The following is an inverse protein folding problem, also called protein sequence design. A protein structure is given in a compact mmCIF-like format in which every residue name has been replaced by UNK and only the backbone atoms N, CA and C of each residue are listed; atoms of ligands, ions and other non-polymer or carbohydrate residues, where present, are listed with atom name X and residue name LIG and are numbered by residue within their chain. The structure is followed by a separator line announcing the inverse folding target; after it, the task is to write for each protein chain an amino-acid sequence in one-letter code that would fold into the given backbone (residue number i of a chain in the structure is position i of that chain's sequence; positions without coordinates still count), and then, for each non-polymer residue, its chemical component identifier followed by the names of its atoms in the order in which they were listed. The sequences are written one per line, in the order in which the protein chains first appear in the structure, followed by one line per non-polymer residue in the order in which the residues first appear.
data_IF_635081038960
#
_entry.id   IF_635081038960
#
_cell.length_a   1.000
_cell.length_b   1.000
_cell.length_c   1.000
_cell.angle_alpha   90.00
_cell.angle_beta   90.00
_cell.angle_gamma   90.00
#
_symmetry.space_group_name_H-M   'P 1'
#
loop_
_entity.id
_entity.type
_entity.pdbx_description
1 polymer ?
#
# COMPACT_ATOMS: atom_id res chain seq x y z
N UNK A 1 -3.98 -10.58 -10.51
CA UNK A 1 -4.54 -10.04 -11.63
C UNK A 1 -3.80 -9.28 -12.95
N UNK A 2 -4.27 -9.85 -14.17
CA UNK A 2 -3.65 -9.03 -15.19
C UNK A 2 -4.36 -7.97 -15.72
N UNK A 3 -5.26 -7.37 -15.24
CA UNK A 3 -6.01 -6.28 -15.26
C UNK A 3 -4.99 -5.07 -14.90
N UNK A 4 -4.58 -5.34 -13.49
CA UNK A 4 -3.75 -4.82 -12.72
C UNK A 4 -2.27 -4.25 -13.59
N UNK A 5 -1.89 -5.32 -14.57
CA UNK A 5 -0.21 -5.04 -14.69
C UNK A 5 -0.47 -4.48 -16.26
N UNK A 6 -0.97 -4.07 -16.45
CA UNK A 6 -1.74 -3.04 -18.18
C UNK A 6 -2.29 -1.92 -17.83
N UNK A 7 -2.64 -1.76 -16.59
CA UNK A 7 -2.88 0.31 -16.32
C UNK A 7 -1.92 0.64 -15.84
N UNK A 8 -1.89 1.90 -16.88
CA UNK A 8 -0.68 3.10 -16.68
C UNK A 8 -1.43 4.29 -16.43
N UNK A 9 -0.75 5.23 -15.89
CA UNK A 9 -1.03 6.73 -15.65
C UNK A 9 -1.59 7.68 -16.93
N UNK A 10 -1.69 7.01 -17.60
CA UNK A 10 -1.87 7.58 -19.51
C UNK A 10 -1.06 8.71 -19.55
N UNK A 11 -1.75 9.72 -20.66
CA UNK A 11 -1.59 11.05 -20.81
C UNK A 11 -0.34 11.81 -19.69
N UNK A 12 -1.12 11.63 -18.16
CA UNK A 12 -0.58 12.34 -17.54
C UNK A 12 0.99 11.74 -16.82
N UNK A 13 1.29 10.90 -16.89
CA UNK A 13 2.48 10.48 -16.86
C UNK A 13 3.57 11.28 -17.27
N UNK A 14 3.32 12.02 -18.29
CA UNK A 14 4.09 12.24 -19.05
C UNK A 14 4.62 14.11 -18.33
N UNK A 15 3.53 14.36 -17.97
CA UNK A 15 3.69 16.06 -17.84
C UNK A 15 3.50 16.60 -16.36
N UNK A 16 4.01 15.14 -15.36
CA UNK A 16 3.81 15.31 -14.06
C UNK A 16 5.16 16.36 -13.01
N UNK A 17 5.27 17.40 -13.08
CA UNK A 17 6.01 17.75 -12.17
C UNK A 17 7.23 17.26 -10.93
N UNK A 18 8.28 16.94 -10.83
CA UNK A 18 8.77 16.68 -9.96
C UNK A 18 9.86 17.76 -9.37
N UNK A 19 9.36 18.05 -8.13
CA UNK A 19 10.20 19.59 -7.31
C UNK A 19 10.61 20.46 -8.33
N UNK A 20 9.42 20.70 -9.33
CA UNK A 20 9.12 21.97 -10.33
C UNK A 20 10.33 21.51 -11.62
N UNK A 21 10.71 20.47 -12.06
CA UNK A 21 11.31 19.92 -12.99
C UNK A 21 10.39 18.88 -13.62
N UNK A 22 10.22 18.97 -14.79
CA UNK A 22 9.06 18.00 -15.87
C UNK A 22 9.99 16.57 -15.94
N UNK A 23 9.75 15.58 -15.26
CA UNK A 23 10.17 14.27 -15.27
C UNK A 23 10.48 13.46 -16.80
N UNK A 24 11.44 13.42 -17.09
CA UNK A 24 11.61 12.84 -18.35
C UNK A 24 10.91 11.33 -18.34
N UNK A 25 10.61 10.85 -19.05
CA UNK A 25 10.22 9.49 -19.25
C UNK A 25 11.01 8.74 -19.05
N UNK A 26 11.55 7.82 -18.20
CA UNK A 26 12.05 6.48 -18.42
C UNK A 26 11.78 5.67 -19.17
N UNK A 27 13.02 4.92 -19.72
CA UNK A 27 12.59 3.73 -20.36
C UNK A 27 11.39 2.63 -19.73
N UNK A 28 10.25 2.47 -20.47
CA UNK A 28 8.79 2.26 -19.38
C UNK A 28 8.75 2.88 -18.62
N UNK A 29 7.72 4.64 -18.74
CA UNK A 29 6.59 5.18 -18.20
C UNK A 29 7.63 5.70 -16.76
N UNK A 30 6.71 5.99 -15.73
CA UNK A 30 6.68 6.55 -14.13
C UNK A 30 7.39 5.29 -13.58
N UNK A 31 8.21 5.47 -12.71
CA UNK A 31 8.93 4.74 -11.63
C UNK A 31 7.90 3.66 -10.51
N UNK A 32 6.87 3.95 -10.88
CA UNK A 32 5.42 3.06 -10.34
C UNK A 32 5.15 2.87 -11.48
N UNK A 33 4.76 1.93 -12.48
CA UNK A 33 4.54 1.41 -13.20
C UNK A 33 4.09 -0.18 -12.98
N UNK A 34 3.16 -0.80 -14.46
CA UNK A 34 2.92 -2.35 -14.02
C UNK A 34 4.23 -2.94 -14.73
N UNK A 35 5.29 -2.50 -15.09
CA UNK A 35 6.09 -3.70 -15.83
C UNK A 35 6.71 -4.09 -14.54
N UNK A 36 7.12 -3.68 -13.30
CA UNK A 36 7.92 -3.98 -11.95
C UNK A 36 7.05 -5.59 -11.72
N UNK A 37 5.75 -5.27 -11.67
CA UNK A 37 4.84 -6.76 -11.08
C UNK A 37 4.93 -7.45 -12.26
N UNK A 38 4.78 -7.40 -13.72
CA UNK A 38 4.69 -8.26 -14.36
C UNK A 38 5.98 -8.84 -14.62
N UNK A 39 6.89 -8.27 -14.79
CA UNK A 39 8.21 -8.94 -14.78
C UNK A 39 8.43 -9.74 -14.17
N UNK A 40 8.02 -9.14 -12.25
CA UNK A 40 8.16 -10.17 -11.44
C UNK A 40 7.03 -11.73 -11.58
N UNK A 41 5.89 -11.55 -12.24
CA UNK A 41 4.99 -12.71 -12.52
C UNK A 41 5.78 -13.89 -13.54
N UNK A 42 6.22 -12.83 -14.39
CA UNK A 42 6.88 -13.70 -15.14
C UNK A 42 8.37 -14.59 -15.04
N UNK A 43 8.79 -13.88 -13.97
CA UNK A 43 9.97 -14.56 -13.46
C UNK A 43 9.34 -15.64 -12.80
N UNK A 44 8.62 -15.59 -11.67
CA UNK A 44 7.63 -16.64 -11.10
C UNK A 44 7.60 -17.61 -11.82
N UNK A 45 6.61 -17.62 -12.86
CA UNK A 45 6.01 -18.58 -13.95
C UNK A 45 7.92 -19.41 -14.61
N UNK A 46 8.29 -18.36 -15.01
CA UNK A 46 9.54 -19.56 -15.88
C UNK A 46 10.48 -20.32 -14.81
N UNK A 47 10.95 -19.45 -13.71
CA UNK A 47 11.07 -20.43 -12.56
C UNK A 47 10.69 -21.67 -12.01
N UNK A 48 9.33 -21.41 -12.49
CA UNK A 48 8.29 -22.62 -12.32
C UNK A 48 7.82 -22.32 -10.26
N UNK A 49 7.41 -20.87 -10.31
CA UNK A 49 7.45 -21.13 -8.63
C UNK A 49 5.78 -20.95 -8.37
N UNK A 50 5.27 -20.60 -9.46
CA UNK A 50 3.77 -20.56 -9.90
C UNK A 50 2.92 -21.77 -9.74
N UNK A 51 3.82 -22.94 -9.98
CA UNK A 51 3.43 -24.20 -9.94
C UNK A 51 3.03 -24.61 -8.41
N UNK A 52 3.58 -24.54 -7.65
CA UNK A 52 3.87 -24.29 -6.15
C UNK A 52 2.84 -23.33 -5.64
N UNK A 53 2.20 -22.53 -6.13
CA UNK A 53 1.61 -21.71 -5.35
C UNK A 53 -0.10 -21.87 -6.14
N UNK A 54 -0.98 -21.34 -5.27
CA UNK A 54 -2.44 -21.46 -5.27
C UNK A 54 -2.58 -19.25 -5.84
N UNK A 55 -2.88 -19.63 -7.62
CA UNK A 55 -2.70 -18.75 -7.96
C UNK A 55 -4.46 -18.40 -7.99
N UNK A 56 -4.42 -16.84 -7.41
CA UNK A 56 -5.88 -16.41 -8.09
C UNK A 56 -6.02 -15.31 -7.67
N UNK A 57 -7.55 -14.44 -8.13
CA UNK A 57 -7.99 -13.77 -9.07
C UNK A 57 -8.69 -12.75 -7.62
N UNK A 58 -9.57 -11.65 -7.44
CA UNK A 58 -10.68 -11.30 -6.88
C UNK A 58 -11.29 -10.51 -7.54
N UNK A 59 -12.94 -9.98 -6.98
CA UNK A 59 -13.22 -8.97 -7.31
C UNK A 59 -12.69 -7.60 -6.82
N UNK A 60 -13.13 -6.61 -7.93
CA UNK A 60 -12.74 -5.18 -7.13
C UNK A 60 -13.05 -4.84 -5.69
N UNK A 61 -12.80 -4.24 -4.74
CA UNK A 61 -13.11 -3.59 -4.02
C UNK A 61 -14.60 -2.95 -4.09
N UNK A 62 -15.46 -3.31 -3.44
CA UNK A 62 -16.90 -2.20 -3.35
C UNK A 62 -16.94 -0.95 -2.91
N UNK A 63 -17.43 -0.05 -3.56
CA UNK A 63 -17.88 1.87 -2.67
C UNK A 63 -18.08 1.25 -1.29
N UNK A 64 -18.76 0.32 -0.80
CA UNK A 64 -18.80 -0.17 0.77
C UNK A 64 -17.68 -0.28 1.38
N UNK A 65 -16.80 -0.82 1.18
CA UNK A 65 -15.29 -1.23 1.39
C UNK A 65 -15.18 -0.03 1.54
N UNK A 66 -14.75 0.65 0.47
CA UNK A 66 -13.71 1.60 0.32
C UNK A 66 -14.09 2.57 1.43
N UNK A 67 -15.71 2.91 1.43
CA UNK A 67 -16.25 4.25 2.20
C UNK A 67 -15.64 4.04 3.97
N UNK A 68 -15.11 3.03 4.55
CA UNK A 68 -14.74 2.73 5.86
C UNK A 68 -13.20 3.15 6.12
N UNK A 69 -12.48 3.80 5.40
CA UNK A 69 -11.01 4.33 5.06
C UNK A 69 -10.94 5.64 4.41
N UNK A 70 -12.03 5.56 2.68
CA UNK A 70 -12.22 6.93 2.20
C UNK A 70 -13.27 8.02 2.77
N UNK A 71 -13.04 9.53 2.26
CA UNK A 71 -14.38 10.52 2.33
C UNK A 71 -14.64 10.02 0.72
N UNK A 72 -16.71 10.01 1.11
CA UNK A 72 -17.10 9.73 -0.05
C UNK A 72 -16.66 10.75 -1.24
N UNK A 73 -16.64 12.15 -0.90
CA UNK A 73 -16.18 13.12 -1.75
C UNK A 73 -14.93 12.71 -3.14
N UNK A 74 -14.17 12.19 -2.08
CA UNK A 74 -12.91 11.83 -2.69
C UNK A 74 -13.13 10.30 -3.31
N UNK A 75 -14.12 9.66 -3.06
CA UNK A 75 -13.95 8.73 -3.93
C UNK A 75 -15.08 8.99 -5.21
N UNK A 76 -16.29 9.86 -5.16
CA UNK A 76 -17.05 10.39 -5.80
C UNK A 76 -15.98 11.03 -6.91
N UNK A 77 -15.34 12.12 -6.96
CA UNK A 77 -14.19 12.77 -7.62
C UNK A 77 -13.20 11.47 -8.21
N UNK A 78 -12.56 10.91 -7.87
CA UNK A 78 -11.52 9.98 -8.32
C UNK A 78 -12.44 9.14 -9.55
N UNK A 79 -13.73 8.57 -9.16
CA UNK A 79 -14.57 7.66 -10.07
C UNK A 79 -14.92 8.76 -11.41
N UNK A 80 -15.15 9.87 -11.14
CA UNK A 80 -15.64 10.58 -12.26
C UNK A 80 -14.37 11.04 -12.99
N UNK A 81 -13.19 11.19 -12.28
CA UNK A 81 -12.49 12.05 -13.49
C UNK A 81 -11.99 9.85 -14.20
N UNK A 82 -12.24 9.44 -13.43
CA UNK A 82 -10.90 7.63 -14.22
C UNK A 82 -12.71 7.38 -14.87
N UNK A 83 -13.62 7.58 -15.22
CA UNK A 83 -15.09 7.65 -16.43
C UNK A 83 -14.67 8.27 -17.61
N UNK A 84 -14.19 9.20 -17.36
CA UNK A 84 -13.77 10.08 -18.84
C UNK A 84 -12.05 9.81 -19.64
N UNK A 85 -11.21 10.13 -19.02
CA UNK A 85 -9.83 10.08 -19.82
C UNK A 85 -8.74 10.14 -18.52
N UNK A 86 -9.23 10.01 -17.40
CA UNK A 86 -8.26 9.46 -15.93
C UNK A 86 -8.01 11.24 -15.73
N UNK A 87 -6.68 11.25 -15.09
CA UNK A 87 -6.76 12.34 -14.04
C UNK A 87 -5.40 12.31 -13.16
N UNK A 88 -5.33 13.29 -12.74
CA UNK A 88 -3.95 13.79 -11.39
C UNK A 88 -5.09 14.07 -10.70
N UNK A 89 -4.84 13.35 -9.23
CA UNK A 89 -5.44 13.46 -7.84
C UNK A 89 -4.16 13.85 -7.64
N UNK A 90 -3.97 15.08 -5.96
CA UNK A 90 -3.03 14.82 -5.08
C UNK A 90 -1.77 14.69 -5.44
N UNK A 91 -0.62 14.38 -4.68
CA UNK A 91 0.81 14.40 -5.10
C UNK A 91 1.12 13.27 -6.11
N UNK A 92 1.54 13.65 -7.19
CA UNK A 92 2.24 12.20 -8.00
C UNK A 92 1.54 10.83 -8.37
N UNK A 93 0.30 10.83 -8.33
CA UNK A 93 -0.70 9.98 -8.43
C UNK A 93 -1.79 10.21 -9.67
N UNK A 94 -0.61 10.16 -10.95
CA UNK A 94 -1.21 10.27 -12.31
C UNK A 94 -2.78 8.36 -12.74
N UNK A 95 -3.63 8.87 -13.46
CA UNK A 95 -4.31 7.01 -13.76
C UNK A 95 -5.20 7.79 -14.96
N UNK A 96 -4.89 6.76 -16.15
CA UNK A 96 -6.19 6.59 -17.10
C UNK A 96 -7.30 6.30 -16.42
N UNK A 97 -8.05 6.20 -17.58
CA UNK A 97 -9.57 5.66 -17.69
C UNK A 97 -9.51 4.68 -17.01
N UNK A 98 -10.60 4.38 -16.61
CA UNK A 98 -10.61 2.99 -15.61
C UNK A 98 -9.87 2.85 -14.23
N UNK A 99 -8.76 3.72 -14.28
CA UNK A 99 -8.15 4.09 -13.23
C UNK A 99 -8.63 3.81 -11.56
N UNK A 100 -9.84 3.88 -11.31
CA UNK A 100 -10.85 3.86 -9.94
C UNK A 100 -11.09 1.87 -10.06
N UNK A 101 -11.25 1.09 -11.12
CA UNK A 101 -11.79 0.17 -10.94
C UNK A 101 -10.54 -0.92 -10.67
N UNK A 102 -9.46 -0.34 -11.41
CA UNK A 102 -7.70 -1.01 -11.29
C UNK A 102 -7.67 -0.83 -9.67
N UNK A 103 -7.71 0.30 -9.62
CA UNK A 103 -7.35 0.71 -7.82
C UNK A 103 -7.87 -0.14 -6.98
N UNK A 104 -9.36 -0.10 -7.26
CA UNK A 104 -10.57 -1.35 -6.79
C UNK A 104 -10.18 -2.56 -6.65
N UNK A 105 -9.70 -3.14 -7.92
CA UNK A 105 -9.02 -4.45 -8.05
C UNK A 105 -7.51 -4.72 -6.64
N UNK A 106 -6.66 -3.42 -7.18
CA UNK A 106 -6.01 -3.75 -6.17
C UNK A 106 -5.91 -3.89 -5.03
N UNK A 107 -7.05 -3.05 -4.11
CA UNK A 107 -7.66 -3.32 -2.89
C UNK A 107 -8.23 -4.46 -2.86
N UNK A 108 -9.09 -4.84 -4.01
CA UNK A 108 -9.94 -6.33 -3.75
C UNK A 108 -8.79 -7.64 -3.50
N UNK A 109 -7.96 -7.33 -4.21
CA UNK A 109 -6.35 -8.34 -4.13
C UNK A 109 -6.31 -8.92 -2.67
N UNK A 110 -5.95 -7.60 -2.20
CA UNK A 110 -5.46 -7.56 -0.47
C UNK A 110 -6.56 -7.72 0.32
N UNK A 111 -7.89 -7.14 -0.05
CA UNK A 111 -9.16 -8.35 1.04
C UNK A 111 -9.15 -9.39 0.94
N UNK A 112 -8.54 -9.94 -0.33
CA UNK A 112 -8.75 -11.09 -0.62
C UNK A 112 -7.88 -11.91 0.31
N UNK A 113 -6.40 -11.79 0.31
CA UNK A 113 -5.50 -12.16 0.42
C UNK A 113 -5.29 -12.13 2.22
N UNK A 114 -5.77 -11.39 2.84
CA UNK A 114 -5.62 -11.22 3.76
C UNK A 114 -6.68 -12.09 4.90
N UNK A 115 -7.90 -11.94 3.88
CA UNK A 115 -9.07 -13.10 4.87
C UNK A 115 -9.39 -14.48 4.30
N UNK A 116 -8.23 -14.95 3.12
CA UNK A 116 -7.68 -16.21 3.05
C UNK A 116 -7.18 -16.37 3.98
N UNK A 117 -5.76 -15.81 4.65
CA UNK A 117 -5.12 -16.39 5.89
C UNK A 117 -6.49 -16.55 6.96
N UNK A 118 -7.20 -15.12 7.38
CA UNK A 118 -8.02 -15.41 8.86
C UNK A 118 -8.72 -16.39 8.29
N UNK A 119 -9.42 -16.86 7.07
CA UNK A 119 -10.40 -17.80 7.53
C UNK A 119 -9.46 -19.47 7.55
N UNK A 120 -8.54 -19.18 7.42
CA UNK A 120 -7.53 -20.20 7.66
C UNK A 120 -7.44 -21.74 6.45
N UNK A 121 -7.62 -20.25 4.90
CA UNK A 121 -7.69 -21.53 3.77
C UNK A 121 -5.94 -21.46 3.15
N UNK A 122 -5.42 -20.42 3.44
CA UNK A 122 -3.63 -20.29 3.12
C UNK A 122 -2.91 -19.92 4.56
N UNK A 123 -1.96 -20.37 4.87
CA UNK A 123 -1.13 -20.31 6.10
C UNK A 123 -0.31 -18.46 5.77
N UNK A 124 -0.26 -18.24 4.60
CA UNK A 124 0.42 -16.75 3.58
C UNK A 124 -0.34 -16.85 2.52
N UNK A 125 -0.64 -15.29 2.09
CA UNK A 125 -0.96 -14.94 0.69
C UNK A 125 -0.29 -13.65 0.69
N UNK A 126 -0.15 -13.48 -0.61
CA UNK A 126 0.90 -12.01 -1.45
C UNK A 126 -0.21 -11.85 -2.60
N UNK A 127 -0.30 -10.41 -2.40
CA UNK A 127 -1.31 -9.78 -3.26
C UNK A 127 0.01 -9.08 -4.20
N UNK A 128 0.32 -9.81 -5.39
CA UNK A 128 0.81 -9.20 -6.44
C UNK A 128 -0.18 -8.24 -7.40
N UNK A 129 -0.12 -6.46 -6.83
CA UNK A 129 -0.56 -5.48 -8.08
C UNK A 129 0.12 -4.58 -7.44
N UNK A 130 -1.46 -3.37 -8.45
CA UNK A 130 -0.48 -1.81 -8.27
C UNK A 130 -2.29 -1.49 -9.02
N UNK A 131 -2.40 -0.12 -8.22
CA UNK A 131 -1.39 0.85 -7.54
C UNK A 131 -1.01 0.46 -6.47
N UNK A 132 -0.06 1.04 -5.44
CA UNK A 132 0.61 0.32 -4.60
C UNK A 132 -0.93 1.48 -3.49
N UNK A 133 -0.28 1.50 -1.77
CA UNK A 133 -1.24 2.02 -0.93
C UNK A 133 -1.53 3.10 0.30
N UNK A 134 0.61 2.44 0.47
CA UNK A 134 0.74 3.01 1.96
C UNK A 134 0.81 4.10 1.67
N UNK A 135 1.07 5.52 0.95
CA UNK A 135 0.93 6.94 0.57
C UNK A 135 -0.26 7.68 1.13
N UNK A 136 -1.45 6.50 0.60
CA UNK A 136 -2.54 6.91 0.64
C UNK A 136 -3.36 7.72 1.75
N UNK A 137 -3.91 8.77 1.61
CA UNK A 137 -4.59 9.96 2.99
C UNK A 137 -6.38 9.05 3.11
N UNK A 138 -6.93 9.22 3.89
CA UNK A 138 -8.51 9.59 4.05
C UNK A 138 -9.11 9.65 2.71
N UNK A 139 -8.48 10.89 2.07
CA UNK A 139 -9.51 12.06 1.05
C UNK A 139 -7.96 12.54 0.64
N UNK A 140 -6.52 11.95 0.71
CA UNK A 140 -5.72 12.87 -0.01
C UNK A 140 -5.03 11.48 -0.63
N UNK A 141 -4.83 11.43 -2.22
CA UNK A 141 -4.09 10.39 -2.91
C UNK A 141 -2.48 10.99 -2.71
N UNK A 142 -1.65 10.34 -2.83
CA UNK A 142 -0.13 10.21 -2.42
C UNK A 142 1.16 9.46 -2.88
N UNK A 143 2.02 9.78 -3.79
CA UNK A 143 3.15 8.42 -3.58
C UNK A 143 2.67 7.72 -4.70
N UNK A 144 1.86 7.71 -6.16
CA UNK A 144 1.28 6.80 -6.95
C UNK A 144 0.72 6.09 -5.90
N UNK A 145 -0.14 6.45 -5.04
CA UNK A 145 -1.01 5.64 -4.65
C UNK A 145 -2.39 5.95 -4.45
N UNK A 146 -3.26 5.55 -4.95
CA UNK A 146 -4.47 5.97 -5.15
C UNK A 146 -5.78 5.30 -4.11
N UNK A 147 -5.45 4.14 -3.26
CA UNK A 147 -6.57 4.01 -2.64
C UNK A 147 -5.14 3.47 -1.39
N UNK A 148 -5.98 3.14 -0.16
CA UNK A 148 -4.84 2.73 0.99
C UNK A 148 -5.25 1.40 1.64
N UNK A 149 -4.71 0.52 -0.02
CA UNK A 149 -5.04 -0.79 0.23
C UNK A 149 -5.33 -1.57 1.33
N UNK A 150 -3.96 -1.36 2.27
CA UNK A 150 -3.78 -2.22 3.48
C UNK A 150 -4.73 -2.04 4.45
N UNK A 151 -5.25 -0.26 4.81
CA UNK A 151 -5.94 0.34 5.69
C UNK A 151 -7.52 -0.37 5.14
N UNK A 152 -8.26 -0.60 3.63
CA UNK A 152 -8.85 -1.09 3.84
C UNK A 152 -9.36 -2.75 4.04
N UNK A 153 -8.15 -3.51 3.51
CA UNK A 153 -8.33 -4.68 3.62
C UNK A 153 -8.42 -5.32 5.18
N UNK A 154 -7.98 -4.45 6.17
CA UNK A 154 -8.01 -4.54 7.34
C UNK A 154 -9.47 -4.16 7.85
N UNK A 155 -9.66 -2.97 7.57
CA UNK A 155 -11.39 -2.54 7.65
C UNK A 155 -12.03 -3.49 7.32
N UNK A 156 -12.08 -4.13 6.08
CA UNK A 156 -12.81 -5.41 5.79
C UNK A 156 -13.16 -6.53 6.65
N UNK A 157 -11.51 -6.78 6.91
CA UNK A 157 -11.09 -8.11 7.66
C UNK A 157 -12.42 -7.78 9.58
N UNK A 158 -12.16 -6.48 9.98
CA UNK A 158 -12.40 -6.18 11.00
C UNK A 158 -14.65 -5.89 11.06
N UNK A 159 -14.96 -5.59 9.77
CA UNK A 159 -16.01 -5.42 9.29
C UNK A 159 -16.41 -7.18 9.92
N UNK A 160 -16.30 -8.13 8.95
CA UNK A 160 -16.77 -9.34 9.19
C UNK A 160 -15.86 -9.77 10.79
N UNK A 161 -15.48 -9.27 11.33
CA UNK A 161 -15.03 -10.00 12.74
C UNK A 161 -14.04 -11.30 12.47
N UNK A 162 -13.59 -10.66 11.65
CA UNK A 162 -12.47 -12.10 11.31
C UNK A 162 -10.92 -11.68 12.11
N UNK A 163 -10.99 -10.96 12.69
CA UNK A 163 -9.57 -10.32 13.78
C UNK A 163 -9.70 -8.89 13.96
N UNK A 164 -9.18 -9.06 15.65
CA UNK A 164 -9.22 -8.14 16.18
C UNK A 164 -8.11 -6.85 16.49
N UNK A 165 -6.86 -7.37 15.91
CA UNK A 165 -5.47 -7.28 16.64
C UNK A 165 -4.57 -7.40 14.87
N UNK A 166 -4.31 -6.14 14.48
CA UNK A 166 -3.54 -5.87 13.05
C UNK A 166 -1.82 -5.78 13.79
N UNK A 167 -0.83 -6.23 12.61
CA UNK A 167 0.37 -5.23 12.59
C UNK A 167 0.57 -5.26 10.81
N UNK A 168 1.11 -3.89 10.75
CA UNK A 168 1.61 -3.84 9.72
C UNK A 168 3.27 -3.53 9.53
N UNK A 169 3.93 -4.08 9.01
CA UNK A 169 5.20 -4.01 8.97
C UNK A 169 5.81 -3.54 6.87
N UNK A 170 5.78 -2.48 7.32
CA UNK A 170 5.78 -1.54 5.71
C UNK A 170 7.84 -1.58 6.10
N UNK A 171 8.58 -2.30 4.96
CA UNK A 171 9.48 -2.24 4.53
C UNK A 171 10.14 -1.35 3.16
N UNK A 172 8.88 -1.11 2.47
CA UNK A 172 9.49 0.01 1.80
C UNK A 172 10.41 1.15 1.78
N UNK A 173 11.25 1.74 0.97
CA UNK A 173 12.14 2.20 1.36
C UNK A 173 11.39 3.72 1.82
N UNK A 174 10.44 3.89 1.41
CA UNK A 174 9.71 5.07 1.73
C UNK A 174 8.42 5.03 2.95
N UNK A 175 8.46 6.68 3.45
CA UNK A 175 7.81 6.34 4.79
C UNK A 175 6.04 5.94 4.70
N UNK A 176 5.57 4.61 5.04
CA UNK A 176 4.19 4.74 4.71
C UNK A 176 2.99 5.61 5.48
N UNK A 177 3.62 7.07 5.51
CA UNK A 177 2.55 7.78 5.81
C UNK A 177 0.97 7.84 5.84
N UNK A 178 0.23 7.15 4.61
CA UNK A 178 -0.56 7.04 4.70
C UNK A 178 -1.37 6.61 5.80
N UNK A 179 -0.63 5.20 5.96
CA UNK A 179 -0.72 4.14 6.92
C UNK A 179 -1.02 4.49 8.30
N UNK A 180 0.22 5.37 8.30
CA UNK A 180 0.38 5.99 9.62
C UNK A 180 -0.80 6.69 10.24
N UNK A 181 -0.99 7.60 9.42
CA UNK A 181 -2.05 8.46 9.60
C UNK A 181 -3.71 7.99 10.02
N UNK A 182 -4.08 7.06 8.66
CA UNK A 182 -5.33 6.57 9.20
C UNK A 182 -4.99 5.54 10.44
N UNK A 183 -4.10 5.00 10.96
CA UNK A 183 -4.03 4.24 12.52
C UNK A 183 -3.49 5.12 13.51
N UNK A 184 -3.23 6.22 13.20
CA UNK A 184 -1.99 6.99 14.75
C UNK A 184 -3.40 7.15 15.54
N UNK A 185 -4.69 7.01 15.95
CA UNK A 185 -5.19 6.77 17.23
C UNK A 185 -5.46 5.50 17.40
N UNK A 186 -4.97 4.60 16.99
CA UNK A 186 -5.98 3.09 17.19
C UNK A 186 -4.82 2.31 17.64
N UNK A 187 -5.32 1.33 18.75
CA UNK A 187 -4.73 0.34 19.65
C UNK A 187 -4.74 -1.10 18.89
N UNK A 188 -5.19 -1.10 18.37
CA UNK A 188 -5.90 -2.70 17.43
C UNK A 188 -4.98 -2.94 15.84
N UNK A 189 -4.49 -1.39 15.94
CA UNK A 189 -3.32 -1.48 14.49
C UNK A 189 -2.12 -1.05 15.00
N UNK A 190 -1.19 -2.22 14.88
CA UNK A 190 0.36 -1.54 14.92
C UNK A 190 0.84 -1.21 13.91
N UNK A 191 1.26 -0.82 13.85
CA UNK A 191 2.21 0.06 12.87
C UNK A 191 3.52 0.47 12.73
N UNK A 192 4.78 -0.36 11.30
CA UNK A 192 5.66 -0.65 11.94
C UNK A 192 6.13 -0.11 10.63
N UNK A 193 7.27 1.07 10.62
CA UNK A 193 8.18 1.66 9.02
C UNK A 193 9.43 1.58 9.12
N UNK A 194 9.85 0.92 8.13
CA UNK A 194 11.42 1.09 8.31
C UNK A 194 11.68 1.32 6.80
N UNK A 195 11.99 2.47 6.97
CA UNK A 195 12.38 3.85 5.75
C UNK A 195 13.88 4.38 5.67
N UNK A 196 14.20 4.85 4.42
CA UNK A 196 15.47 5.98 4.49
C UNK A 196 14.64 7.29 4.90
N UNK A 197 15.34 7.75 5.76
CA UNK A 197 15.18 9.40 6.92
C UNK A 197 15.23 10.19 5.94
N UNK A 198 14.56 11.17 6.11
CA UNK A 198 14.69 12.45 5.03
C UNK A 198 14.49 12.19 3.68
N UNK A 199 13.64 11.44 3.26
CA UNK A 199 13.04 10.53 2.03
C UNK A 199 11.89 11.07 1.66
N UNK A 200 11.13 10.66 0.46
CA UNK A 200 9.96 10.94 0.42
C UNK A 200 8.51 9.77 1.58
N UNK A 201 7.44 10.70 1.86
CA UNK A 201 7.41 12.38 2.00
C UNK A 201 8.28 12.74 2.95
N UNK A 202 8.53 14.32 2.45
CA UNK A 202 9.28 15.32 3.48
C UNK A 202 8.97 15.08 4.22
N UNK A 203 9.19 15.48 5.37
CA UNK A 203 9.42 15.71 6.98
C UNK A 203 8.05 15.10 7.63
N UNK A 204 8.26 13.90 7.49
CA UNK A 204 7.26 12.83 7.57
C UNK A 204 7.78 11.32 8.47
N UNK A 205 7.46 10.63 9.29
CA UNK A 205 8.15 9.19 9.67
C UNK A 205 9.64 9.16 10.76
N UNK A 206 8.92 10.65 11.89
CA UNK A 206 10.17 10.53 12.81
C UNK A 206 9.93 9.79 13.73
N UNK A 207 11.08 9.51 14.39
CA UNK A 207 11.20 8.65 15.71
C UNK A 207 10.24 9.01 16.81
N UNK A 208 9.54 9.99 17.05
CA UNK A 208 9.09 10.45 17.72
C UNK A 208 7.42 10.44 17.54
N UNK A 209 7.32 10.02 16.47
CA UNK A 209 5.81 10.29 15.81
C UNK A 209 5.27 8.50 16.07
N UNK A 210 4.19 8.44 17.90
CA UNK A 210 4.37 7.44 18.05
C UNK A 210 2.84 7.26 17.97
N UNK A 211 1.97 7.42 17.43
CA UNK A 211 0.63 7.60 17.86
C UNK A 211 0.07 8.64 18.75
N UNK A 212 -1.07 8.70 18.85
CA UNK A 212 -1.98 9.45 20.17
C UNK A 212 -3.34 8.81 20.01
N UNK A 213 -3.28 9.61 21.39
CA UNK A 213 -4.63 8.93 22.10
C UNK A 213 -4.30 7.86 22.77
N UNK A 214 -5.60 6.73 22.07
CA UNK A 214 -5.24 5.47 22.15
C UNK A 214 -4.09 4.52 21.28
N UNK A 215 -4.06 5.47 20.35
CA UNK A 215 -2.83 4.97 19.80
C UNK A 215 -1.41 4.97 19.93
N UNK A 216 -1.34 5.61 20.91
CA UNK A 216 0.61 6.19 21.43
C UNK A 216 0.57 4.59 21.95
N UNK A 217 2.25 4.97 21.00
CA UNK A 217 3.26 3.55 21.42
C UNK A 217 2.72 2.00 20.28
N UNK A 218 1.52 2.88 19.22
CA UNK A 218 1.12 1.51 18.14
C UNK A 218 1.38 1.92 16.91
N UNK A 219 2.25 3.12 16.55
CA UNK A 219 2.94 3.70 15.54
C UNK A 219 4.44 3.96 15.84
N UNK A 220 5.42 3.01 15.16
CA UNK A 220 6.28 2.79 15.22
C UNK A 220 7.22 3.31 14.06
N UNK A 221 8.18 4.46 14.45
CA UNK A 221 8.85 4.79 12.91
C UNK A 221 10.23 4.13 13.19
N UNK A 222 10.93 3.73 11.83
CA UNK A 222 12.43 2.98 11.65
C UNK A 222 13.27 3.60 11.03
N UNK A 223 13.39 5.71 10.69
CA UNK A 223 14.20 5.78 10.00
C UNK A 223 15.69 5.21 10.05
N UNK A 224 15.98 4.93 8.73
CA UNK A 224 17.76 4.69 8.70
C UNK A 224 18.20 5.34 7.86
N UNK A 225 19.46 5.57 8.00
CA UNK A 225 20.35 6.06 6.83
C UNK A 225 20.57 5.99 5.66
N UNK A 226 20.47 6.81 4.85
CA UNK A 226 21.04 6.20 3.10
C UNK A 226 21.74 5.54 3.42
N UNK A 227 21.70 4.33 2.29
CA UNK A 227 22.75 3.32 1.91
C UNK A 227 22.67 2.67 3.07
N UNK A 228 21.80 2.28 4.09
CA UNK A 228 21.47 0.85 4.33
C UNK A 228 20.80 0.03 3.38
N UNK A 229 21.58 -1.09 4.32
CA UNK A 229 21.28 -2.57 3.11
C UNK A 229 20.92 -3.62 4.23
N UNK A 230 20.82 -4.87 3.95
CA UNK A 230 20.07 -6.23 4.28
C UNK A 230 21.04 -6.13 5.52
N UNK A 231 22.32 -6.33 6.20
CA UNK A 231 22.24 -6.51 7.42
C UNK A 231 21.61 -5.80 8.56
N UNK A 232 21.59 -4.22 7.97
CA UNK A 232 20.78 -3.36 8.70
C UNK A 232 19.49 -3.93 8.84
N UNK A 233 18.93 -4.42 8.27
CA UNK A 233 17.56 -4.85 8.08
C UNK A 233 17.21 -6.01 8.77
N UNK A 234 18.18 -7.32 8.53
CA UNK A 234 18.02 -7.96 9.38
C UNK A 234 18.51 -7.84 10.76
N UNK A 235 19.36 -7.11 11.39
CA UNK A 235 19.19 -6.42 13.21
C UNK A 235 18.21 -5.77 13.18
N UNK A 236 17.44 -5.19 12.47
CA UNK A 236 16.21 -4.56 13.20
C UNK A 236 15.23 -5.72 13.46
N UNK A 237 15.18 -6.53 12.61
CA UNK A 237 14.18 -7.38 12.68
C UNK A 237 14.06 -8.20 13.49
N UNK A 238 15.57 -8.58 14.13
CA UNK A 238 15.95 -9.56 14.93
C UNK A 238 15.47 -8.79 16.31
N UNK A 239 16.17 -7.81 16.37
CA UNK A 239 16.30 -6.97 17.71
C UNK A 239 15.10 -5.71 18.23
N UNK A 240 13.95 -5.94 17.07
CA UNK A 240 13.02 -4.69 17.44
C UNK A 240 11.81 -4.78 16.71
N UNK A 241 12.00 -5.25 15.45
CA UNK A 241 10.57 -5.92 15.20
C UNK A 241 10.00 -6.91 15.55
N UNK A 242 10.21 -8.18 15.65
CA UNK A 242 10.06 -9.62 16.07
C UNK A 242 9.92 -9.27 17.54
N UNK A 243 10.68 -8.76 18.63
CA UNK A 243 10.30 -8.32 19.80
C UNK A 243 8.92 -7.53 20.04
N UNK A 244 8.63 -6.54 19.11
CA UNK A 244 7.72 -5.54 19.11
C UNK A 244 6.14 -6.61 18.82
N UNK A 245 6.40 -7.10 17.60
CA UNK A 245 5.09 -7.99 17.06
C UNK A 245 4.71 -9.23 18.09
N UNK A 246 5.99 -10.06 18.75
CA UNK A 246 5.75 -10.66 19.63
C UNK A 246 4.59 -10.43 21.21
N UNK A 247 5.51 -9.08 21.43
CA UNK A 247 4.68 -8.24 22.87
C UNK A 247 3.22 -7.93 22.45
N UNK A 248 3.35 -7.48 21.19
CA UNK A 248 1.72 -6.92 20.77
C UNK A 248 1.13 -8.05 20.24
N UNK A 249 1.24 -9.20 20.58
CA UNK A 249 0.64 -10.32 19.38
C UNK A 249 -0.44 -10.47 18.35
N UNK A 250 -0.31 -9.76 17.16
CA UNK A 250 -1.32 -9.46 16.51
C UNK A 250 -2.28 -10.77 16.43
N UNK A 251 -3.14 -10.66 15.63
CA UNK A 251 -3.88 -12.15 14.75
C UNK A 251 -3.50 -12.43 13.50
N UNK A 252 -2.98 -11.20 12.87
CA UNK A 252 -2.41 -10.80 11.81
C UNK A 252 -1.26 -10.32 11.18
#
# INVERSE_FOLDING_TARGET
DERCFWHGGGNFAFTQPIGGLVQPLAAGGLAENPETKRRLKNLMDVTGITSDLLMQSSEPAKMLDLLRVHTKDYLEEFKALSEVDGGLLGLRTPFARDGFDIASLSSGLAMSAIKDVLKGKQKNSYSLSTPPGHHCLHDYPNGFCLLANIAIAIESAISENLAKKFCVIDWDVHHGNGTEAIFYDRSDVLTISVHQERNYPVDTGQETDRGKGKGINHNINLPLPAGSGHDTYLDLFDRVISPLVNNYRPDI
#
